data_IF_576498452740
#
_entry.id   IF_576498452740
#
_cell.length_a   1.000
_cell.length_b   1.000
_cell.length_c   1.000
_cell.angle_alpha   90.00
_cell.angle_beta   90.00
_cell.angle_gamma   90.00
#
_symmetry.space_group_name_H-M   'P 1'
#
loop_
_entity.id
_entity.type
_entity.pdbx_description
1 polymer ?
#
# COMPACT_ATOMS: atom_id res chain seq x y z
N UNK A 1 -14.78 15.87 2.74
CA UNK A 1 -14.12 16.45 1.17
C UNK A 1 -12.50 16.14 1.69
N UNK A 2 -11.84 15.57 1.27
CA UNK A 2 -10.82 15.25 1.16
C UNK A 2 -9.91 16.39 1.28
N UNK A 3 -9.17 17.44 2.31
CA UNK A 3 -8.02 18.84 1.90
C UNK A 3 -7.29 17.97 0.78
N UNK A 4 -6.93 18.99 0.38
CA UNK A 4 -6.35 19.00 -1.24
C UNK A 4 -4.84 18.31 -0.67
N UNK A 5 -4.14 18.95 -0.10
CA UNK A 5 -2.90 18.82 0.84
C UNK A 5 -2.69 17.12 1.83
N UNK A 6 -3.75 16.74 2.08
CA UNK A 6 -3.42 15.51 2.66
C UNK A 6 -2.21 14.52 1.91
N UNK A 7 -1.01 14.15 2.36
CA UNK A 7 -0.21 13.23 1.58
C UNK A 7 -1.16 12.04 1.39
N UNK A 8 -1.37 11.31 0.42
CA UNK A 8 -1.68 9.72 -0.01
C UNK A 8 -1.08 9.13 -0.26
N UNK A 9 -1.64 8.11 0.00
CA UNK A 9 -1.07 6.63 0.16
C UNK A 9 -0.55 6.95 -1.53
N UNK A 10 1.20 5.25 -1.95
CA UNK A 10 1.39 5.26 -2.86
C UNK A 10 1.59 3.96 -3.25
N UNK A 11 1.11 3.61 -4.15
CA UNK A 11 1.65 2.06 -4.64
C UNK A 11 2.54 1.87 -5.59
N UNK A 12 3.42 1.15 -5.34
CA UNK A 12 5.09 1.00 -6.32
C UNK A 12 5.26 -0.09 -6.67
N UNK A 13 4.76 -0.78 -7.57
CA UNK A 13 5.74 -2.05 -8.18
C UNK A 13 6.89 -2.18 -8.88
N UNK A 14 7.70 -2.81 -8.43
CA UNK A 14 8.72 -3.66 -9.19
C UNK A 14 8.76 -5.15 -9.68
N UNK A 15 8.59 -5.33 -10.80
CA UNK A 15 8.21 -6.13 -11.39
C UNK A 15 9.71 -6.87 -11.54
N UNK A 16 10.96 -6.59 -11.56
CA UNK A 16 12.45 -7.35 -11.63
C UNK A 16 12.34 -7.66 -10.49
N UNK A 17 12.01 -7.29 -9.20
CA UNK A 17 11.93 -7.77 -7.94
C UNK A 17 10.89 -8.37 -7.01
N UNK A 18 10.14 -8.41 -8.19
CA UNK A 18 8.76 -9.53 -7.53
C UNK A 18 8.06 -8.68 -6.20
N UNK A 19 8.44 -7.59 -6.01
CA UNK A 19 7.45 -6.68 -4.94
C UNK A 19 6.75 -5.34 -5.33
N UNK A 20 5.76 -5.39 -4.53
CA UNK A 20 4.48 -4.51 -4.29
C UNK A 20 4.59 -3.73 -2.95
N UNK A 21 5.12 -2.33 -3.59
CA UNK A 21 5.08 -1.79 -1.69
C UNK A 21 4.04 -0.74 -1.87
N UNK A 22 3.41 -0.62 -0.48
CA UNK A 22 2.37 0.49 -0.36
C UNK A 22 2.77 1.59 0.52
N UNK A 23 2.72 2.56 0.19
CA UNK A 23 3.12 3.55 0.98
C UNK A 23 2.23 4.22 1.47
N UNK A 24 1.55 4.37 2.98
CA UNK A 24 0.79 4.86 3.94
C UNK A 24 1.65 5.99 4.60
N UNK A 25 1.24 7.30 4.39
CA UNK A 25 1.28 8.36 5.78
C UNK A 25 0.77 7.94 6.97
N UNK A 26 1.48 8.28 8.37
CA UNK A 26 0.94 7.93 9.62
C UNK A 26 -0.24 7.89 10.34
N UNK A 27 -0.65 9.09 9.71
CA UNK A 27 -2.20 9.55 9.94
C UNK A 27 -3.30 8.52 9.05
N UNK A 28 -2.77 7.37 8.25
CA UNK A 28 -3.53 7.02 7.79
C UNK A 28 -3.45 5.06 8.06
N UNK A 29 -2.75 4.88 9.03
CA UNK A 29 -2.62 3.33 9.68
C UNK A 29 -3.94 3.17 9.39
N UNK A 30 -4.86 3.57 10.84
CA UNK A 30 -6.01 3.39 11.30
C UNK A 30 -6.46 2.56 10.06
N UNK A 31 -6.66 3.22 8.57
CA UNK A 31 -7.15 2.64 7.63
C UNK A 31 -7.10 1.59 7.16
N UNK A 32 -5.51 0.84 6.83
CA UNK A 32 -4.90 -0.10 6.55
C UNK A 32 -5.41 -1.89 7.67
N UNK A 33 -6.99 -2.06 7.43
CA UNK A 33 -7.35 -3.22 8.21
C UNK A 33 -6.97 -4.51 7.32
N UNK A 34 -7.51 -5.26 7.89
CA UNK A 34 -7.34 -6.79 7.53
C UNK A 34 -8.15 -6.86 6.27
N UNK A 35 -9.10 -6.33 5.65
CA UNK A 35 -9.82 -6.32 4.42
C UNK A 35 -8.47 -5.15 3.58
N UNK A 36 -7.96 -4.54 3.93
CA UNK A 36 -7.29 -3.32 3.05
C UNK A 36 -6.14 -4.34 2.74
N UNK A 37 -5.23 -5.00 3.98
CA UNK A 37 -4.83 -6.04 3.71
C UNK A 37 -5.04 -7.53 2.57
N UNK A 38 -5.87 -8.29 2.78
CA UNK A 38 -6.27 -8.90 2.10
C UNK A 38 -6.43 -8.37 0.58
N UNK A 39 -6.87 -7.27 0.11
CA UNK A 39 -6.90 -6.75 -1.36
C UNK A 39 -5.89 -6.26 -1.90
N UNK A 40 -4.74 -6.00 -0.97
CA UNK A 40 -3.62 -5.88 -1.47
C UNK A 40 -2.43 -6.88 -1.64
N UNK A 41 -2.71 -8.14 -0.78
CA UNK A 41 -2.16 -9.69 -0.68
C UNK A 41 -3.05 -10.37 -2.23
N UNK A 42 -4.14 -9.71 -2.16
CA UNK A 42 -4.79 -10.43 -3.22
C UNK A 42 -4.48 -10.23 -4.99
N UNK A 43 -4.28 -8.00 -4.82
CA UNK A 43 -3.88 -7.68 -5.88
C UNK A 43 -1.70 -8.46 -6.46
N UNK A 44 -1.10 -8.54 -5.21
CA UNK A 44 0.42 -9.11 -5.22
C UNK A 44 0.43 -10.37 -5.93
N UNK A 45 -0.39 -11.13 -5.47
CA UNK A 45 -0.80 -12.47 -5.51
C UNK A 45 -1.08 -12.43 -7.22
N UNK A 46 -2.07 -11.56 -7.85
CA UNK A 46 -2.18 -11.30 -9.19
C UNK A 46 -0.77 -11.37 -9.66
N UNK A 47 0.44 -10.05 -9.13
CA UNK A 47 1.17 -10.34 -10.01
C UNK A 47 2.82 -10.62 -9.69
N UNK A 48 2.64 -12.15 -9.16
CA UNK A 48 2.90 -13.30 -8.49
C UNK A 48 4.48 -12.09 -7.72
N UNK A 49 4.17 -11.68 -6.68
CA UNK A 49 5.27 -10.30 -6.30
C UNK A 49 4.88 -10.55 -4.75
N UNK A 50 5.86 -10.48 -3.60
CA UNK A 50 5.58 -10.33 -2.32
C UNK A 50 5.49 -8.35 -1.99
N UNK A 51 4.37 -8.35 -1.07
CA UNK A 51 3.47 -7.86 -0.34
C UNK A 51 4.83 -6.55 0.74
N UNK A 52 4.78 -5.30 0.59
CA UNK A 52 5.67 -4.45 1.66
C UNK A 52 4.51 -3.71 1.95
N UNK A 53 4.81 -3.53 3.31
CA UNK A 53 4.10 -1.55 3.72
C UNK A 53 4.99 -0.87 4.50
N UNK A 54 4.83 0.46 4.18
CA UNK A 54 5.60 1.42 4.25
C UNK A 54 4.82 2.45 4.99
N UNK A 55 5.07 3.03 6.17
CA UNK A 55 4.43 3.87 6.99
C UNK A 55 5.57 4.78 6.65
N UNK A 56 5.29 5.98 6.08
CA UNK A 56 5.71 7.62 5.64
C UNK A 56 5.73 8.12 7.52
N UNK A 57 6.49 8.83 8.15
CA UNK A 57 6.37 9.58 9.20
C UNK A 57 6.83 11.28 8.38
#
# INVERSE_FOLDING_TARGET
WMQSDAPMGKLKFYPKKRELELFLPAATEPLFNEVAESRLNSLANALKSETRVIMQR
#
